data_IF_282485555467
#
_entry.id   IF_282485555467
#
_cell.length_a   1.000
_cell.length_b   1.000
_cell.length_c   1.000
_cell.angle_alpha   90.00
_cell.angle_beta   90.00
_cell.angle_gamma   90.00
#
_symmetry.space_group_name_H-M   'P 1'
#
loop_
_entity.id
_entity.type
_entity.pdbx_description
1 polymer ?
#
# COMPACT_ATOMS: atom_id res chain seq x y z
N UNK A 1 -14.41 60.58 -16.03
CA UNK A 1 -14.73 61.56 -14.99
C UNK A 1 -13.86 60.82 -13.51
N UNK A 2 -13.72 61.23 -13.13
CA UNK A 2 -13.19 60.70 -11.60
C UNK A 2 -13.20 61.30 -10.78
N UNK A 3 -13.86 60.59 -10.00
CA UNK A 3 -14.32 61.31 -8.82
C UNK A 3 -13.40 61.48 -7.81
N UNK A 4 -13.20 62.83 -7.21
CA UNK A 4 -11.85 63.32 -6.21
C UNK A 4 -12.58 62.96 -4.60
N UNK A 5 -13.51 62.32 -4.31
CA UNK A 5 -13.95 62.11 -3.03
C UNK A 5 -14.06 60.84 -2.84
N UNK A 6 -13.80 60.08 -1.53
CA UNK A 6 -14.20 58.53 -0.81
C UNK A 6 -15.89 58.83 -0.86
N UNK A 7 -16.32 57.51 -0.77
CA UNK A 7 -17.93 56.84 -1.08
C UNK A 7 -18.01 56.53 0.03
N UNK A 8 -18.84 56.87 1.36
CA UNK A 8 -19.13 56.20 2.50
C UNK A 8 -20.35 55.98 2.41
N UNK A 9 -21.21 55.11 2.90
CA UNK A 9 -22.29 54.45 3.16
C UNK A 9 -22.59 53.81 4.12
N UNK A 10 -23.57 54.32 5.43
CA UNK A 10 -23.38 53.62 5.93
C UNK A 10 -25.29 53.83 6.23
N UNK A 11 -25.77 52.45 7.12
CA UNK A 11 -27.04 52.04 6.98
C UNK A 11 -27.31 51.37 8.87
N UNK A 12 -28.19 51.82 9.06
CA UNK A 12 -28.37 51.51 10.53
C UNK A 12 -30.33 51.01 11.03
N UNK A 13 -30.20 49.68 11.08
CA UNK A 13 -31.01 49.60 11.97
C UNK A 13 -31.75 49.80 13.08
N UNK A 14 -33.21 49.92 13.15
CA UNK A 14 -33.56 50.06 14.60
C UNK A 14 -32.86 49.22 15.92
N UNK A 15 -32.29 47.94 15.73
CA UNK A 15 -31.53 47.43 16.61
C UNK A 15 -29.77 47.79 17.39
N UNK A 16 -29.66 48.97 16.42
CA UNK A 16 -28.29 49.93 16.14
C UNK A 16 -27.22 48.99 15.89
N UNK A 17 -27.57 48.07 15.02
CA UNK A 17 -26.48 46.87 14.17
C UNK A 17 -26.03 48.33 12.58
N UNK A 18 -25.05 48.44 12.36
CA UNK A 18 -24.23 49.02 11.32
C UNK A 18 -23.77 48.38 10.44
N UNK A 19 -24.56 48.40 9.05
CA UNK A 19 -23.27 48.64 7.67
C UNK A 19 -22.85 49.12 7.19
N UNK A 20 -21.65 49.50 6.96
CA UNK A 20 -21.07 50.41 6.33
C UNK A 20 -20.32 49.67 4.72
N UNK A 21 -20.65 50.21 3.85
CA UNK A 21 -19.60 50.19 2.33
C UNK A 21 -19.09 51.59 1.97
N UNK A 22 -17.57 51.15 2.22
CA UNK A 22 -16.42 52.53 1.61
C UNK A 22 -15.43 52.09 0.71
N UNK A 23 -16.14 52.79 -0.58
CA UNK A 23 -14.46 52.91 -1.50
C UNK A 23 -13.63 54.48 -1.36
N UNK A 24 -12.46 53.98 -1.13
CA UNK A 24 -11.67 55.23 -0.90
C UNK A 24 -10.12 54.54 -1.64
N UNK A 25 -8.87 55.57 -2.11
CA UNK A 25 -8.10 55.37 -2.65
C UNK A 25 -7.10 53.83 -2.02
N UNK A 26 -7.46 53.29 -1.30
CA UNK A 26 -7.17 52.14 -0.42
C UNK A 26 -8.12 50.76 -0.99
N UNK A 27 -9.35 51.32 -1.70
CA UNK A 27 -9.85 49.89 -2.33
C UNK A 27 -11.17 49.46 -1.66
N UNK A 28 -12.33 48.82 -1.48
CA UNK A 28 -13.54 48.59 -1.08
C UNK A 28 -13.56 47.68 0.03
N UNK A 29 -14.36 48.32 0.97
CA UNK A 29 -14.03 47.69 2.31
C UNK A 29 -15.64 47.20 2.41
N UNK A 30 -15.94 46.57 3.48
CA UNK A 30 -17.96 46.19 3.49
C UNK A 30 -17.41 45.82 5.27
N UNK A 31 -18.35 46.20 5.93
CA UNK A 31 -18.41 46.07 7.39
C UNK A 31 -20.36 45.42 7.35
N UNK A 32 -20.48 44.23 7.81
CA UNK A 32 -21.85 43.68 7.71
C UNK A 32 -21.44 42.10 8.47
N UNK A 33 -22.72 41.17 8.17
CA UNK A 33 -23.13 40.04 8.38
C UNK A 33 -22.49 39.07 7.14
N UNK A 34 -22.93 39.80 5.53
CA UNK A 34 -22.71 39.06 4.81
C UNK A 34 -22.52 40.10 3.30
N UNK A 35 -21.89 39.94 2.57
CA UNK A 35 -21.16 40.39 1.57
C UNK A 35 -21.86 39.20 0.53
N UNK A 36 -23.52 40.13 -0.63
CA UNK A 36 -23.75 39.35 -1.48
C UNK A 36 -23.32 39.92 -2.88
N UNK A 37 -23.21 39.07 -3.98
CA UNK A 37 -22.85 39.61 -5.30
C UNK A 37 -24.43 38.69 -5.81
N UNK A 38 -25.40 38.85 -6.30
CA UNK A 38 -26.37 38.19 -6.90
C UNK A 38 -26.19 38.73 -8.32
N UNK A 39 -26.65 37.40 -9.20
CA UNK A 39 -26.93 37.09 -10.53
C UNK A 39 -27.72 38.25 -11.35
N UNK A 40 -27.45 38.83 -12.39
CA UNK A 40 -28.68 39.86 -12.62
C UNK A 40 -29.57 39.12 -13.96
N UNK A 41 -29.74 37.47 -14.19
CA UNK A 41 -30.66 36.13 -14.54
C UNK A 41 -31.59 36.15 -13.94
N UNK A 42 -32.84 35.73 -14.35
CA UNK A 42 -33.77 34.94 -13.50
C UNK A 42 -33.38 34.20 -12.70
N UNK A 43 -33.66 34.07 -11.89
CA UNK A 43 -33.42 32.56 -10.71
C UNK A 43 -32.30 32.47 -10.80
N UNK A 44 -31.17 33.19 -11.47
CA UNK A 44 -29.52 32.77 -11.12
C UNK A 44 -29.76 34.06 -9.14
N UNK A 45 -29.54 33.40 -8.58
CA UNK A 45 -29.46 33.56 -6.71
C UNK A 45 -28.06 33.77 -7.03
N UNK A 46 -27.89 33.84 -5.82
CA UNK A 46 -26.23 34.03 -5.21
C UNK A 46 -24.92 33.84 -6.01
N UNK A 47 -23.86 34.64 -6.05
CA UNK A 47 -22.90 33.86 -6.98
C UNK A 47 -21.82 33.69 -6.04
N UNK A 48 -21.76 35.31 -5.45
CA UNK A 48 -20.92 35.50 -4.27
C UNK A 48 -21.16 35.47 -2.71
N UNK A 49 -20.76 35.01 -1.84
CA UNK A 49 -21.14 35.21 -0.29
C UNK A 49 -20.29 34.99 0.56
N UNK A 50 -19.74 36.12 0.90
CA UNK A 50 -18.86 36.15 2.11
C UNK A 50 -19.57 36.65 3.71
N UNK A 51 -19.61 35.60 4.27
CA UNK A 51 -20.00 35.68 5.70
C UNK A 51 -19.49 35.29 6.57
N UNK A 52 -19.25 35.03 8.27
CA UNK A 52 -18.83 35.14 9.03
C UNK A 52 -18.08 33.18 9.46
N UNK A 53 -19.13 32.52 8.42
CA UNK A 53 -18.75 30.97 8.92
C UNK A 53 -18.48 30.82 7.25
N UNK A 54 -18.88 31.39 6.61
CA UNK A 54 -18.43 30.48 5.27
C UNK A 54 -18.62 31.84 3.89
N UNK A 55 -17.91 31.32 3.11
CA UNK A 55 -17.44 32.05 1.98
C UNK A 55 -18.64 31.02 1.06
N UNK A 56 -19.48 31.24 0.25
CA UNK A 56 -19.93 30.70 -0.73
C UNK A 56 -19.56 31.05 -2.50
N UNK A 57 -19.09 30.47 -3.56
CA UNK A 57 -18.71 31.08 -4.64
C UNK A 57 -19.83 30.08 -5.23
N UNK A 58 -20.49 30.63 -6.29
CA UNK A 58 -21.66 29.59 -7.03
C UNK A 58 -21.74 30.20 -8.71
N UNK A 59 -20.17 30.81 -8.72
CA UNK A 59 -19.88 30.79 -10.35
C UNK A 59 -20.41 29.79 -11.47
N UNK A 60 -20.34 29.33 -12.49
CA UNK A 60 -20.14 27.91 -13.17
C UNK A 60 -18.49 28.15 -13.33
N UNK A 61 -18.20 28.33 -13.51
CA UNK A 61 -16.32 28.60 -13.79
C UNK A 61 -15.95 29.53 -12.50
N UNK A 62 -14.47 29.26 -11.73
CA UNK A 62 -13.93 29.98 -10.82
C UNK A 62 -12.23 29.81 -11.08
N UNK A 63 -11.57 30.37 -11.84
CA UNK A 63 -10.49 30.51 -12.59
C UNK A 63 -9.80 30.88 -11.24
N UNK A 64 -8.84 29.74 -10.71
CA UNK A 64 -7.78 30.32 -9.66
C UNK A 64 -6.44 30.63 -10.14
N UNK A 65 -5.63 31.82 -10.67
CA UNK A 65 -4.46 32.51 -11.39
C UNK A 65 -3.81 32.62 -10.00
N UNK A 66 -2.64 31.50 -9.66
CA UNK A 66 -1.74 32.12 -9.13
C UNK A 66 0.03 31.51 -9.03
N UNK A 67 0.70 32.91 -9.45
CA UNK A 67 1.61 32.77 -10.13
C UNK A 67 2.83 31.64 -9.35
N UNK A 68 2.25 31.64 -7.95
CA UNK A 68 3.35 30.75 -7.42
C UNK A 68 2.36 29.37 -6.79
N UNK A 69 1.76 29.19 -7.66
CA UNK A 69 0.47 27.90 -7.06
C UNK A 69 -0.40 28.23 -5.90
N UNK A 70 -1.38 27.22 -5.54
CA UNK A 70 -2.24 27.83 -4.35
C UNK A 70 -2.07 26.69 -3.13
N UNK A 71 -1.75 27.16 -2.09
CA UNK A 71 -1.66 26.70 -0.58
C UNK A 71 -3.33 26.65 -0.29
N UNK A 72 -3.73 24.71 -0.24
CA UNK A 72 -4.55 24.42 0.67
C UNK A 72 -4.45 23.81 1.66
N UNK A 73 -5.46 24.53 2.88
CA UNK A 73 -5.04 23.88 4.20
C UNK A 73 -6.46 23.23 4.73
N UNK A 74 -6.25 21.65 4.86
CA UNK A 74 -7.14 20.99 4.91
C UNK A 74 -8.14 20.37 3.72
N UNK A 75 -8.78 19.83 3.55
CA UNK A 75 -9.42 18.69 2.63
C UNK A 75 -10.13 19.82 1.27
N UNK A 76 -9.62 19.92 -0.24
CA UNK A 76 -10.00 19.51 -1.03
C UNK A 76 -11.35 18.35 -1.57
N UNK A 77 -12.71 18.85 -1.68
CA UNK A 77 -13.72 18.01 -1.80
C UNK A 77 -14.06 18.13 -3.53
N UNK A 78 -13.99 17.30 -4.58
CA UNK A 78 -14.22 17.58 -5.20
C UNK A 78 -14.71 16.07 -6.49
N UNK A 79 -15.75 16.38 -7.25
CA UNK A 79 -16.03 15.42 -7.85
C UNK A 79 -14.70 14.72 -8.89
N UNK A 80 -14.04 15.39 -9.53
CA UNK A 80 -13.15 15.25 -10.75
C UNK A 80 -12.12 16.09 -10.50
N UNK A 81 -10.75 15.85 -9.84
CA UNK A 81 -9.12 16.22 -10.23
C UNK A 81 -8.34 15.85 -11.54
N UNK A 82 -8.27 17.01 -12.29
CA UNK A 82 -8.21 16.42 -13.62
C UNK A 82 -6.42 17.88 -13.97
N UNK A 83 -5.47 17.08 -14.68
CA UNK A 83 -4.81 17.99 -15.28
C UNK A 83 -5.13 18.46 -16.02
N UNK A 84 -3.35 19.77 -16.57
CA UNK A 84 -4.24 20.52 -18.10
C UNK A 84 -3.55 19.51 -18.51
N UNK A 85 -4.16 19.98 -20.46
CA UNK A 85 -3.59 19.54 -21.45
C UNK A 85 -1.91 19.75 -21.72
N UNK A 86 -1.54 20.58 -21.29
CA UNK A 86 0.14 20.91 -21.16
C UNK A 86 0.78 20.65 -20.26
N UNK A 87 0.63 20.32 -18.98
CA UNK A 87 1.15 19.75 -17.86
C UNK A 87 0.28 18.30 -17.49
N UNK A 88 1.94 17.64 -16.86
CA UNK A 88 0.88 16.19 -16.14
C UNK A 88 0.17 16.76 -14.67
N UNK A 89 -0.46 16.22 -14.23
CA UNK A 89 -1.29 16.09 -13.32
C UNK A 89 -0.37 15.02 -12.09
N UNK A 90 0.27 15.51 -11.25
CA UNK A 90 1.27 14.92 -10.28
C UNK A 90 0.65 15.19 -8.58
N UNK A 91 0.70 14.35 -8.16
CA UNK A 91 0.39 14.34 -6.60
C UNK A 91 1.57 13.74 -5.90
N UNK A 92 2.12 14.21 -5.07
CA UNK A 92 3.32 14.22 -4.74
C UNK A 92 3.77 14.41 -3.17
N UNK A 93 4.40 14.07 -2.27
CA UNK A 93 4.29 14.23 -0.75
C UNK A 93 6.14 13.89 -0.65
N UNK A 94 6.71 14.78 -1.09
CA UNK A 94 8.40 14.79 -0.89
C UNK A 94 8.74 13.70 0.29
N UNK A 95 8.71 14.18 1.35
CA UNK A 95 8.87 13.58 2.91
C UNK A 95 7.72 12.91 3.73
N UNK A 96 6.96 12.46 2.84
CA UNK A 96 5.90 11.40 3.67
C UNK A 96 5.36 10.50 2.33
N UNK A 97 3.74 10.22 2.98
CA UNK A 97 3.62 9.59 1.72
C UNK A 97 2.08 9.84 1.11
N UNK A 98 1.69 9.57 0.08
CA UNK A 98 0.64 9.69 -1.02
C UNK A 98 -0.46 8.43 -0.37
N UNK A 99 -1.84 8.56 -0.07
CA UNK A 99 -2.32 7.63 0.35
C UNK A 99 -3.95 8.00 -0.52
N UNK A 100 -3.92 7.07 -1.26
CA UNK A 100 -5.35 6.67 -2.08
C UNK A 100 -6.14 5.38 -1.09
N UNK A 101 -7.44 5.74 -0.97
CA UNK A 101 -8.10 5.15 -0.17
C UNK A 101 -9.83 5.48 -1.01
N UNK A 102 -10.87 4.21 -0.87
CA UNK A 102 -11.85 4.03 -1.59
C UNK A 102 -12.31 3.17 -0.60
N UNK A 103 -13.82 3.30 -0.31
CA UNK A 103 -14.81 2.61 -0.24
C UNK A 103 -15.31 1.39 -0.87
N UNK A 104 -14.88 1.56 -2.59
CA UNK A 104 -15.38 0.58 -3.73
C UNK A 104 -14.42 0.09 -4.38
N UNK A 105 -14.12 0.55 -5.61
CA UNK A 105 -12.88 0.44 -6.22
C UNK A 105 -12.31 1.36 -6.53
N UNK A 106 -10.97 1.33 -6.74
CA UNK A 106 -9.80 2.00 -7.22
C UNK A 106 -9.21 1.19 -8.53
N UNK A 107 -9.38 2.14 -9.81
CA UNK A 107 -8.82 1.79 -11.09
C UNK A 107 -7.99 2.43 -11.69
N UNK A 108 -7.20 1.94 -11.86
CA UNK A 108 -5.93 2.45 -12.57
C UNK A 108 -5.47 2.20 -13.85
N UNK A 109 -5.92 3.20 -14.47
CA UNK A 109 -5.60 2.67 -15.79
C UNK A 109 -4.94 3.64 -16.72
N UNK A 110 -4.10 3.35 -17.88
CA UNK A 110 -3.26 3.98 -19.06
C UNK A 110 -3.60 3.92 -20.14
N UNK A 111 -4.37 4.60 -21.15
CA UNK A 111 -5.15 4.51 -22.55
C UNK A 111 -3.87 4.29 -23.28
N UNK A 112 -2.86 4.39 -23.32
CA UNK A 112 -2.04 5.02 -24.43
C UNK A 112 -0.28 4.39 -24.15
N UNK A 113 -0.34 3.89 -23.16
CA UNK A 113 1.18 3.93 -22.87
C UNK A 113 1.10 2.55 -21.87
N UNK A 114 1.39 3.13 -20.29
CA UNK A 114 1.93 1.56 -19.68
C UNK A 114 2.42 2.59 -18.09
N UNK A 115 1.35 1.51 -17.25
CA UNK A 115 1.82 2.04 -15.83
C UNK A 115 3.11 1.11 -15.44
N UNK A 116 3.65 2.68 -14.35
CA UNK A 116 5.14 2.39 -14.23
C UNK A 116 5.35 2.43 -12.70
N UNK A 117 5.74 1.09 -12.02
CA UNK A 117 5.94 1.23 -10.19
C UNK A 117 7.10 1.39 -10.28
N UNK A 118 7.67 1.95 -9.34
CA UNK A 118 9.25 1.48 -8.97
C UNK A 118 9.17 2.13 -7.63
N UNK A 119 9.58 1.05 -6.62
CA UNK A 119 10.28 1.43 -5.14
C UNK A 119 12.08 1.52 -5.16
N UNK A 120 12.33 1.87 -4.09
CA UNK A 120 13.47 1.52 -3.93
C UNK A 120 13.74 0.57 -2.71
N UNK A 121 12.25 0.04 -2.27
CA UNK A 121 12.93 -0.47 -0.97
C UNK A 121 11.60 -2.35 -1.63
N UNK A 122 10.90 -1.64 -1.15
CA UNK A 122 9.97 -2.92 -1.66
C UNK A 122 8.38 -2.01 -1.89
N UNK A 123 7.72 -3.26 -3.11
CA UNK A 123 6.05 -2.86 -3.15
C UNK A 123 5.21 -4.65 -2.66
N UNK A 124 3.96 -4.07 -2.06
CA UNK A 124 3.52 -4.58 -1.28
C UNK A 124 2.43 -4.93 -2.55
N UNK A 125 1.44 -5.92 -2.71
CA UNK A 125 0.70 -6.45 -3.83
C UNK A 125 -0.28 -7.42 -3.05
N UNK A 126 -1.33 -7.05 -1.85
CA UNK A 126 -1.66 -7.88 -1.31
C UNK A 126 -3.60 -7.75 -1.21
N UNK A 127 -4.07 -9.27 -1.71
CA UNK A 127 -5.26 -9.25 -1.36
C UNK A 127 -5.29 -10.08 0.08
N UNK A 128 -6.70 -9.60 0.97
CA UNK A 128 -6.74 -10.63 2.00
C UNK A 128 -7.65 -11.34 2.17
N UNK A 129 -8.79 -11.15 1.46
CA UNK A 129 -9.61 -12.02 1.29
C UNK A 129 -9.91 -12.51 -0.57
N UNK A 130 -9.23 -11.96 -1.16
CA UNK A 130 -9.28 -12.26 -2.40
C UNK A 130 -8.81 -12.92 -3.31
N UNK A 131 -8.23 -12.41 -4.76
CA UNK A 131 -7.79 -13.03 -5.71
C UNK A 131 -6.96 -11.38 -6.39
N UNK A 132 -5.58 -11.91 -6.47
CA UNK A 132 -4.38 -10.97 -6.85
C UNK A 132 -4.53 -11.76 -8.53
N UNK A 133 -5.29 -11.06 -9.61
CA UNK A 133 -4.87 -11.45 -11.22
C UNK A 133 -4.14 -10.84 -11.97
N UNK A 134 -2.79 -11.48 -12.15
CA UNK A 134 -2.17 -10.86 -13.63
C UNK A 134 -2.56 -12.06 -15.07
N UNK A 135 -3.15 -11.22 -16.21
CA UNK A 135 -3.62 -11.71 -16.73
C UNK A 135 -2.67 -10.71 -18.41
N UNK A 136 -1.61 -11.64 -18.75
CA UNK A 136 -0.99 -10.76 -19.69
C UNK A 136 -0.46 -12.19 -21.09
N UNK A 137 -0.06 -11.61 -21.95
CA UNK A 137 0.89 -12.28 -23.09
C UNK A 137 2.04 -13.29 -22.96
N UNK A 138 2.92 -12.25 -21.88
CA UNK A 138 4.28 -12.01 -20.97
C UNK A 138 4.30 -11.31 -19.67
N UNK A 139 4.42 -12.46 -18.73
CA UNK A 139 5.42 -11.98 -17.52
C UNK A 139 6.40 -12.14 -17.04
N UNK A 140 7.00 -11.26 -16.50
CA UNK A 140 8.89 -11.46 -16.50
C UNK A 140 8.84 -11.11 -15.08
N UNK A 141 9.82 -11.87 -14.47
CA UNK A 141 10.28 -11.73 -13.46
C UNK A 141 11.77 -12.17 -13.04
N UNK A 142 12.72 -10.74 -13.07
CA UNK A 142 13.87 -10.95 -12.90
C UNK A 142 14.71 -10.82 -11.74
N UNK A 143 16.10 -11.37 -11.77
CA UNK A 143 16.95 -11.42 -10.85
C UNK A 143 16.72 -11.91 -9.63
N UNK A 144 15.45 -12.86 -9.21
CA UNK A 144 15.27 -13.67 -8.52
C UNK A 144 16.18 -14.26 -7.77
N UNK A 145 16.23 -14.48 -6.63
CA UNK A 145 17.68 -15.24 -5.79
C UNK A 145 17.54 -16.48 -5.91
N UNK A 146 18.63 -16.99 -6.34
CA UNK A 146 18.45 -18.52 -6.34
C UNK A 146 18.70 -19.16 -4.99
N UNK A 147 18.10 -19.79 -4.01
CA UNK A 147 18.47 -20.71 -3.03
C UNK A 147 20.10 -21.62 -3.43
N UNK A 148 21.06 -21.67 -2.77
CA UNK A 148 21.91 -22.34 -3.00
C UNK A 148 21.83 -23.71 -2.12
N UNK A 149 20.81 -24.67 -3.03
CA UNK A 149 20.99 -25.88 -1.87
C UNK A 149 22.42 -26.54 -1.42
N UNK A 150 22.14 -26.41 -0.17
CA UNK A 150 23.72 -27.33 0.15
C UNK A 150 23.34 -28.76 0.11
N UNK A 151 23.63 -29.51 -1.52
CA UNK A 151 23.71 -30.71 -1.31
C UNK A 151 24.12 -31.87 0.18
N UNK A 152 23.31 -32.11 0.91
CA UNK A 152 23.48 -33.14 1.94
C UNK A 152 23.85 -34.32 1.74
N UNK A 153 25.25 -34.90 0.97
CA UNK A 153 25.67 -35.83 1.01
C UNK A 153 25.53 -37.14 1.86
N UNK A 154 24.15 -38.06 1.63
CA UNK A 154 23.97 -39.58 2.30
C UNK A 154 24.56 -39.97 2.03
N UNK A 155 25.62 -40.40 2.95
CA UNK A 155 26.34 -41.59 3.15
C UNK A 155 25.84 -43.00 3.14
N UNK A 156 25.51 -43.98 1.80
CA UNK A 156 24.85 -45.07 1.77
C UNK A 156 25.46 -45.82 2.53
N UNK A 157 25.35 -46.68 3.91
CA UNK A 157 25.97 -48.04 4.22
C UNK A 157 25.84 -48.76 3.13
N UNK A 158 26.70 -49.70 3.12
CA UNK A 158 26.42 -51.62 2.51
C UNK A 158 26.09 -52.05 3.23
N UNK A 159 25.74 -53.17 3.01
CA UNK A 159 24.78 -54.36 3.85
C UNK A 159 25.42 -55.37 4.19
N UNK A 160 26.41 -55.40 5.10
CA UNK A 160 26.59 -56.59 6.29
C UNK A 160 26.91 -58.06 6.44
N UNK A 161 26.61 -58.90 5.80
CA UNK A 161 26.09 -60.45 5.56
C UNK A 161 27.48 -61.34 6.91
N UNK A 162 26.64 -61.17 7.64
CA UNK A 162 27.09 -62.95 8.93
C UNK A 162 28.47 -63.08 9.42
N UNK A 163 28.59 -63.00 10.56
CA UNK A 163 28.78 -64.59 10.96
C UNK A 163 28.14 -64.31 12.55
N UNK A 164 27.53 -65.24 13.08
CA UNK A 164 27.27 -65.84 14.63
C UNK A 164 28.50 -65.86 15.53
N UNK A 165 28.25 -65.92 16.85
CA UNK A 165 28.49 -66.15 17.77
C UNK A 165 27.69 -66.01 19.20
N UNK A 166 27.35 -66.91 19.93
CA UNK A 166 27.28 -67.32 21.03
C UNK A 166 26.57 -66.95 22.25
N UNK A 167 25.24 -66.55 22.37
CA UNK A 167 24.28 -67.16 23.98
C UNK A 167 25.46 -66.65 25.55
N UNK A 168 24.99 -66.30 26.28
CA UNK A 168 24.85 -66.81 27.30
C UNK A 168 24.05 -65.69 28.60
N UNK A 169 23.25 -66.18 29.06
CA UNK A 169 22.12 -65.31 30.05
C UNK A 169 22.82 -65.46 31.41
N UNK A 170 22.61 -63.95 32.05
CA UNK A 170 22.41 -64.33 33.63
C UNK A 170 21.67 -62.73 33.94
N UNK A 171 20.22 -62.76 34.61
CA UNK A 171 19.47 -61.57 34.80
C UNK A 171 20.74 -60.78 36.15
N UNK A 172 20.11 -59.66 36.81
CA UNK A 172 19.83 -59.51 38.26
C UNK A 172 21.14 -58.84 38.30
N UNK A 173 21.13 -57.55 38.84
CA UNK A 173 20.51 -56.90 40.02
C UNK A 173 20.47 -55.49 40.06
N UNK A 174 19.07 -54.66 40.39
CA UNK A 174 19.18 -53.33 41.31
C UNK A 174 19.16 -53.48 42.50
N UNK A 175 20.14 -52.83 42.95
CA UNK A 175 20.43 -52.07 44.50
C UNK A 175 21.34 -51.22 44.44
N UNK A 176 20.51 -50.03 44.80
CA UNK A 176 20.70 -48.88 46.04
C UNK A 176 21.89 -48.32 46.71
N UNK A 177 22.01 -47.55 46.41
CA UNK A 177 22.96 -46.64 47.30
C UNK A 177 24.28 -45.68 47.12
N UNK A 178 24.29 -44.34 47.38
CA UNK A 178 24.51 -43.46 48.24
C UNK A 178 25.90 -42.90 48.21
N UNK A 179 26.93 -42.24 48.10
CA UNK A 179 27.65 -41.21 48.98
C UNK A 179 28.95 -41.05 48.33
N UNK A 180 29.43 -39.95 48.27
CA UNK A 180 29.79 -38.71 48.72
C UNK A 180 30.45 -37.55 47.95
N UNK A 181 29.61 -36.64 47.88
CA UNK A 181 30.01 -35.27 47.67
C UNK A 181 31.21 -34.96 48.73
N UNK A 182 31.66 -33.68 48.78
CA UNK A 182 31.37 -32.57 47.96
C UNK A 182 32.81 -31.64 47.24
N UNK A 183 32.60 -30.54 46.88
CA UNK A 183 32.94 -28.64 47.11
C UNK A 183 33.45 -28.15 45.60
N UNK A 184 33.70 -26.99 45.27
CA UNK A 184 32.02 -26.00 45.93
C UNK A 184 32.29 -24.95 44.77
N UNK A 185 31.40 -23.99 44.64
CA UNK A 185 31.77 -22.37 44.14
C UNK A 185 32.07 -22.33 42.34
N UNK A 186 31.64 -21.36 41.82
CA UNK A 186 30.81 -20.14 42.27
C UNK A 186 29.95 -19.93 41.17
N UNK A 187 29.14 -18.68 41.71
CA UNK A 187 28.49 -18.19 40.56
C UNK A 187 27.65 -18.23 39.29
N UNK A 188 26.53 -17.74 38.44
CA UNK A 188 25.30 -16.34 39.30
C UNK A 188 24.62 -16.21 37.97
N UNK A 189 23.03 -16.34 37.62
CA UNK A 189 22.19 -15.42 38.58
C UNK A 189 20.93 -15.95 37.32
N UNK A 190 19.88 -16.36 38.70
CA UNK A 190 18.70 -16.27 37.94
C UNK A 190 17.71 -14.68 37.34
N UNK A 191 17.30 -15.23 36.32
CA UNK A 191 16.83 -13.97 36.04
C UNK A 191 15.23 -14.79 35.05
N UNK A 192 13.82 -14.76 35.57
CA UNK A 192 12.54 -15.62 35.11
C UNK A 192 11.83 -15.16 33.97
N UNK A 193 11.34 -15.68 33.03
CA UNK A 193 10.40 -15.78 32.24
C UNK A 193 10.01 -14.67 31.60
N UNK A 194 9.53 -14.50 30.67
CA UNK A 194 7.85 -14.54 29.56
C UNK A 194 7.71 -15.28 28.73
N UNK A 195 6.86 -16.37 28.68
CA UNK A 195 6.23 -16.95 27.73
C UNK A 195 6.18 -16.47 26.65
N UNK A 196 6.59 -16.71 25.15
CA UNK A 196 6.16 -16.35 23.98
C UNK A 196 5.79 -17.61 23.33
N UNK A 197 4.91 -17.55 23.31
CA UNK A 197 3.68 -18.85 22.57
C UNK A 197 3.88 -18.75 21.15
N UNK A 198 4.51 -20.11 20.30
CA UNK A 198 4.27 -20.70 19.36
C UNK A 198 4.81 -19.44 18.55
N UNK A 199 6.27 -20.20 18.34
CA UNK A 199 6.82 -19.88 16.68
C UNK A 199 5.78 -20.66 15.57
N UNK A 200 5.29 -19.73 14.69
CA UNK A 200 4.34 -20.44 13.76
C UNK A 200 5.79 -20.07 12.52
N UNK A 201 6.54 -21.04 12.60
CA UNK A 201 7.80 -21.33 12.02
C UNK A 201 6.49 -21.03 10.31
N UNK A 202 6.80 -19.66 9.89
CA UNK A 202 6.22 -19.71 8.25
C UNK A 202 6.88 -20.81 7.57
N UNK A 203 6.08 -21.35 7.19
CA UNK A 203 6.31 -22.77 5.84
C UNK A 203 6.54 -21.89 4.87
N UNK A 204 8.49 -22.14 4.59
CA UNK A 204 9.21 -21.47 3.34
C UNK A 204 8.70 -22.22 2.49
N UNK A 205 8.30 -21.52 1.22
CA UNK A 205 7.65 -22.40 0.22
C UNK A 205 8.85 -21.85 -1.00
N UNK A 206 9.37 -22.37 -2.32
CA UNK A 206 10.05 -21.98 -3.39
C UNK A 206 8.85 -22.07 -4.61
N UNK A 207 8.77 -21.27 -5.59
CA UNK A 207 7.86 -21.24 -6.65
C UNK A 207 8.91 -21.65 -8.21
N UNK A 208 8.19 -22.69 -8.32
CA UNK A 208 9.25 -22.92 -9.84
C UNK A 208 8.05 -23.21 -10.93
N UNK A 209 8.87 -22.42 -11.82
CA UNK A 209 8.07 -22.64 -13.67
C UNK A 209 8.38 -23.33 -14.64
N UNK A 210 7.32 -23.90 -14.92
CA UNK A 210 7.33 -24.78 -16.10
C UNK A 210 8.12 -23.83 -17.36
N UNK A 211 7.87 -24.91 -18.44
CA UNK A 211 8.35 -23.72 -19.90
C UNK A 211 7.50 -23.17 -20.52
N UNK A 212 6.39 -23.50 -20.29
CA UNK A 212 5.08 -23.05 -20.89
C UNK A 212 4.46 -21.54 -19.64
N UNK A 213 5.24 -21.29 -18.85
CA UNK A 213 4.80 -20.15 -17.39
C UNK A 213 4.35 -20.74 -16.44
N UNK A 214 3.34 -21.75 -16.43
CA UNK A 214 2.96 -22.50 -15.35
C UNK A 214 3.76 -22.44 -14.14
N UNK A 215 3.30 -22.28 -12.87
CA UNK A 215 4.25 -21.95 -11.69
C UNK A 215 3.52 -22.70 -10.71
N UNK A 216 4.42 -23.18 -9.92
CA UNK A 216 3.88 -24.54 -9.11
C UNK A 216 4.77 -24.10 -7.32
N UNK A 217 4.15 -24.61 -6.59
CA UNK A 217 5.03 -23.90 -5.32
C UNK A 217 5.53 -25.64 -4.65
N UNK A 218 6.50 -25.46 -4.56
CA UNK A 218 7.02 -26.94 -3.70
C UNK A 218 8.09 -26.46 -2.50
N UNK A 219 8.32 -27.25 -1.49
CA UNK A 219 9.01 -27.13 -0.21
C UNK A 219 10.02 -26.77 -0.68
N UNK A 220 10.81 -25.84 0.71
CA UNK A 220 12.14 -24.97 0.45
C UNK A 220 13.43 -25.52 -0.04
N UNK A 221 13.23 -27.17 -0.04
CA UNK A 221 14.42 -27.87 -0.27
C UNK A 221 14.33 -28.53 -1.26
N UNK A 222 12.84 -28.98 -1.49
CA UNK A 222 12.23 -29.46 -2.78
C UNK A 222 12.76 -29.31 -4.19
N UNK A 223 13.42 -30.47 -5.01
CA UNK A 223 13.39 -30.15 -6.42
C UNK A 223 12.52 -29.95 -7.14
N UNK A 224 12.50 -29.13 -8.13
CA UNK A 224 11.07 -28.46 -9.06
C UNK A 224 11.08 -29.57 -10.01
N UNK A 225 10.07 -30.60 -9.63
CA UNK A 225 9.40 -31.48 -10.22
C UNK A 225 7.72 -31.49 -10.07
N UNK A 226 7.32 -31.06 -11.12
CA UNK A 226 5.94 -30.98 -11.48
C UNK A 226 5.38 -32.42 -12.55
N UNK A 227 4.54 -32.48 -12.14
CA UNK A 227 3.80 -33.86 -13.27
C UNK A 227 3.76 -33.33 -14.46
N UNK A 228 4.40 -34.25 -15.55
CA UNK A 228 3.94 -34.03 -17.07
C UNK A 228 2.92 -33.38 -17.55
N UNK A 229 1.97 -34.13 -17.08
CA UNK A 229 0.35 -33.55 -16.96
C UNK A 229 0.49 -32.15 -16.52
N UNK A 230 0.70 -31.16 -15.61
CA UNK A 230 0.94 -30.12 -15.38
C UNK A 230 1.68 -29.27 -15.98
N UNK A 231 3.06 -29.69 -16.17
CA UNK A 231 3.86 -28.72 -17.48
C UNK A 231 2.97 -28.54 -18.92
N UNK A 232 2.92 -29.67 -19.12
CA UNK A 232 2.35 -30.14 -20.58
C UNK A 232 1.39 -29.37 -20.62
N UNK A 233 0.99 -29.14 -22.35
CA UNK A 233 -0.35 -28.36 -22.91
C UNK A 233 -0.65 -29.79 -23.47
N UNK A 234 -2.37 -30.43 -23.88
CA UNK A 234 -2.37 -31.48 -24.94
C UNK A 234 -1.65 -30.96 -26.22
N UNK A 235 -0.79 -31.57 -26.51
CA UNK A 235 -0.99 -30.94 -28.36
C UNK A 235 -1.64 -31.17 -29.00
N UNK A 236 -2.61 -30.15 -29.31
CA UNK A 236 -3.61 -30.53 -30.75
C UNK A 236 -2.85 -31.09 -31.71
N UNK A 237 -3.12 -32.22 -32.34
CA UNK A 237 -2.25 -33.05 -33.06
C UNK A 237 -3.27 -32.27 -34.24
N UNK A 238 -2.35 -31.63 -34.73
CA UNK A 238 -2.22 -31.17 -36.52
C UNK A 238 -1.96 -32.49 -37.11
N UNK A 239 -2.65 -33.03 -37.25
CA UNK A 239 -2.55 -33.78 -38.37
C UNK A 239 -2.89 -33.36 -40.32
N UNK A 240 -1.97 -32.82 -40.45
CA UNK A 240 -2.00 -32.32 -42.13
C UNK A 240 -1.15 -33.75 -42.68
N UNK A 241 -2.34 -34.29 -42.96
CA UNK A 241 -2.18 -35.67 -43.95
C UNK A 241 -2.28 -34.76 -45.67
N UNK A 242 -1.56 -35.09 -46.49
CA UNK A 242 -2.00 -34.50 -48.16
C UNK A 242 -2.83 -33.67 -48.32
#
# INVERSE_FOLDING_TARGET
>A
MSSEKDVHIESNNRAGKVNSLSMSAGGLEVRGDAFEVFGLSPGRGVLFRAGQDEIVIAANEVPVSAPNGFILRGSLQANTVRGSPRYDLRLESPLKEVNVQSAGDVLVESKTEHINVKSVDTVNIISQDGMISLSSHKLEIKDLPIAAMRSVRVKRNEPEQLLENNVEDWQTEIRSQMGQDPMRLVDRSHDMSIDSTRDDEAESFALCACKNGKIFVVGPDDECQASPVFCNEPTANSNSNE
#
